data_IF_411612241345
#
_entry.id   IF_411612241345
#
_cell.length_a   1.000
_cell.length_b   1.000
_cell.length_c   1.000
_cell.angle_alpha   90.00
_cell.angle_beta   90.00
_cell.angle_gamma   90.00
#
_symmetry.space_group_name_H-M   'P 1'
#
loop_
_entity.id
_entity.type
_entity.pdbx_description
1 polymer ?
#
# COMPACT_ATOMS: atom_id res chain seq x y z
N UNK A 1 -64.11 5.55 8.65
CA UNK A 1 -62.98 5.12 8.41
C UNK A 1 -61.95 5.82 7.68
N UNK A 2 -61.09 6.15 8.84
CA UNK A 2 -60.09 7.06 8.47
C UNK A 2 -58.85 6.16 8.05
N UNK A 3 -58.55 6.38 6.40
CA UNK A 3 -57.40 5.51 5.74
C UNK A 3 -55.77 5.98 6.37
N UNK A 4 -55.54 5.54 6.83
CA UNK A 4 -53.45 5.78 7.32
C UNK A 4 -53.16 5.51 5.67
N UNK A 5 -52.32 5.94 5.58
CA UNK A 5 -51.10 6.19 4.10
C UNK A 5 -50.46 5.17 4.32
N UNK A 6 -49.48 4.14 4.13
CA UNK A 6 -48.51 3.05 4.48
C UNK A 6 -47.04 4.05 4.69
N UNK A 7 -46.35 3.16 5.27
CA UNK A 7 -45.13 4.48 5.74
C UNK A 7 -44.13 3.93 4.46
N UNK A 8 -43.89 5.04 3.86
CA UNK A 8 -42.61 5.05 2.86
C UNK A 8 -41.24 4.34 3.34
N UNK A 9 -41.07 3.18 2.53
CA UNK A 9 -39.84 2.32 2.11
C UNK A 9 -38.89 3.49 2.80
N UNK A 10 -38.09 3.03 3.76
CA UNK A 10 -36.40 3.95 4.17
C UNK A 10 -35.83 3.35 3.05
N UNK A 11 -35.15 3.73 2.07
CA UNK A 11 -34.21 3.94 1.44
C UNK A 11 -33.33 3.44 2.06
N UNK A 12 -32.58 2.38 1.90
CA UNK A 12 -31.29 2.06 2.99
C UNK A 12 -30.26 2.35 2.38
N UNK A 13 -30.14 3.47 2.99
CA UNK A 13 -28.71 3.99 3.15
C UNK A 13 -27.46 3.34 2.91
N UNK A 14 -26.90 3.15 1.91
CA UNK A 14 -25.57 1.96 1.97
C UNK A 14 -24.59 2.60 3.15
N UNK A 15 -24.08 2.03 4.16
CA UNK A 15 -23.05 2.56 4.56
C UNK A 15 -21.76 2.75 4.19
N UNK A 16 -21.12 3.01 4.49
CA UNK A 16 -20.22 4.04 3.21
C UNK A 16 -18.98 2.90 3.36
N UNK A 17 -18.62 2.41 2.05
CA UNK A 17 -17.92 1.31 2.25
C UNK A 17 -16.25 1.37 2.54
N UNK A 18 -15.79 0.87 3.57
CA UNK A 18 -14.37 1.33 4.27
C UNK A 18 -13.30 0.90 2.70
N UNK A 19 -12.51 1.67 3.03
CA UNK A 19 -11.57 1.54 2.01
C UNK A 19 -12.00 1.80 0.69
N UNK A 20 -13.21 2.61 0.49
CA UNK A 20 -13.61 2.76 -1.37
C UNK A 20 -12.72 3.82 -2.16
N UNK A 21 -11.87 3.66 -2.33
CA UNK A 21 -11.37 4.38 -3.63
C UNK A 21 -12.29 5.51 -4.81
N UNK A 22 -13.17 4.40 -4.66
CA UNK A 22 -13.70 4.85 -6.01
C UNK A 22 -14.55 5.90 -6.43
N UNK A 23 -14.86 6.22 -4.99
CA UNK A 23 -15.74 7.79 -5.02
C UNK A 23 -14.56 9.33 -4.78
N UNK A 24 -13.65 9.64 -5.05
CA UNK A 24 -12.43 10.05 -5.02
C UNK A 24 -10.61 9.81 -5.51
N UNK A 25 -10.94 8.83 -6.36
CA UNK A 25 -9.46 8.04 -7.24
C UNK A 25 -9.41 9.78 -7.92
N UNK A 26 -9.47 10.07 -8.73
CA UNK A 26 -8.78 11.37 -9.51
C UNK A 26 -8.31 12.28 -8.10
N UNK A 27 -9.07 12.44 -7.30
CA UNK A 27 -8.33 13.36 -6.27
C UNK A 27 -7.12 13.01 -5.57
N UNK A 28 -7.31 12.19 -5.18
CA UNK A 28 -6.46 10.81 -4.44
C UNK A 28 -4.57 11.02 -5.52
N UNK A 29 -5.30 10.27 -6.42
CA UNK A 29 -4.13 10.56 -7.90
C UNK A 29 -3.76 12.04 -7.69
N UNK A 30 -4.68 13.03 -8.02
CA UNK A 30 -3.55 14.19 -8.54
C UNK A 30 -2.92 14.49 -6.94
N UNK A 31 -3.62 14.66 -5.83
CA UNK A 31 -2.84 14.59 -4.19
C UNK A 31 -1.47 13.75 -3.85
N UNK A 32 -1.47 12.41 -4.66
CA UNK A 32 -0.33 11.51 -4.42
C UNK A 32 0.76 11.56 -5.37
N UNK A 33 0.49 12.46 -6.48
CA UNK A 33 1.85 13.05 -7.58
C UNK A 33 2.50 14.27 -6.63
N UNK A 34 1.63 14.93 -6.45
CA UNK A 34 2.79 15.98 -5.20
C UNK A 34 2.94 16.08 -4.17
N UNK A 35 2.36 15.21 -2.92
CA UNK A 35 2.52 15.30 -1.65
C UNK A 35 3.44 15.11 -1.26
N UNK A 36 4.30 15.45 0.05
CA UNK A 36 5.32 15.15 0.65
C UNK A 36 5.54 13.59 0.88
N UNK A 37 3.98 12.92 1.79
CA UNK A 37 4.58 11.25 1.49
C UNK A 37 4.61 10.68 0.85
N UNK A 38 3.78 10.76 -0.18
CA UNK A 38 3.72 9.91 -1.52
C UNK A 38 4.83 9.95 -2.56
N UNK A 39 4.89 11.66 -3.22
CA UNK A 39 6.12 11.70 -3.76
C UNK A 39 7.21 12.34 -3.61
N UNK A 40 7.49 12.71 -2.49
CA UNK A 40 9.06 13.25 -1.84
C UNK A 40 9.69 11.79 -0.53
N UNK A 41 8.68 11.23 -0.42
CA UNK A 41 9.34 10.17 0.41
C UNK A 41 8.84 8.69 0.29
N UNK A 42 7.95 8.41 -0.04
CA UNK A 42 7.64 6.89 -0.44
C UNK A 42 7.86 6.37 -1.54
N UNK A 43 7.92 6.94 -2.30
CA UNK A 43 8.53 6.90 -3.46
C UNK A 43 9.38 6.20 -4.18
N UNK A 44 10.18 7.76 -4.10
CA UNK A 44 11.88 7.72 -4.01
C UNK A 44 12.09 6.53 -3.31
N UNK A 45 11.74 6.45 -1.83
CA UNK A 45 12.63 4.94 -1.15
C UNK A 45 11.89 3.74 -1.62
N UNK A 46 11.25 3.69 -1.87
CA UNK A 46 10.81 2.14 -2.72
C UNK A 46 11.72 2.54 -3.99
N UNK A 47 11.86 2.88 -4.97
CA UNK A 47 12.69 2.84 -6.01
C UNK A 47 14.11 3.36 -6.07
N UNK A 48 14.61 3.58 -5.49
CA UNK A 48 16.08 2.89 -4.19
C UNK A 48 16.38 1.70 -3.66
N UNK A 49 15.53 1.15 -2.89
CA UNK A 49 15.29 -0.26 -2.63
C UNK A 49 15.44 -1.04 -3.20
N UNK A 50 14.56 -0.99 -4.73
CA UNK A 50 14.14 -1.55 -5.93
C UNK A 50 15.20 -1.64 -6.51
N UNK A 51 16.96 -0.91 -6.59
CA UNK A 51 17.77 -0.52 -7.28
C UNK A 51 17.75 -0.73 -8.98
N UNK A 52 18.85 -1.25 -9.43
CA UNK A 52 18.47 -1.56 -11.35
C UNK A 52 17.32 -3.02 -11.37
N UNK A 53 16.34 -2.57 -12.03
CA UNK A 53 15.88 -2.61 -12.50
C UNK A 53 15.02 -2.95 -14.04
N UNK A 54 16.27 -2.97 -14.37
CA UNK A 54 16.19 -3.08 -16.16
C UNK A 54 15.71 -4.29 -16.44
N UNK A 55 14.53 -4.60 -17.30
CA UNK A 55 14.55 -6.26 -17.64
C UNK A 55 13.82 -6.86 -16.47
N UNK A 56 13.74 -6.81 -15.72
CA UNK A 56 13.00 -7.34 -14.33
C UNK A 56 11.55 -6.98 -14.22
N UNK A 57 10.83 -8.35 -14.30
CA UNK A 57 9.30 -8.44 -14.59
C UNK A 57 8.88 -8.08 -12.78
N UNK A 58 7.86 -7.05 -12.76
CA UNK A 58 7.96 -6.52 -11.48
C UNK A 58 6.43 -6.70 -11.48
N UNK A 59 5.66 -7.12 -10.30
CA UNK A 59 4.73 -6.79 -9.96
C UNK A 59 4.17 -5.81 -8.79
N UNK A 60 3.79 -4.66 -8.89
CA UNK A 60 3.17 -3.82 -8.48
C UNK A 60 1.50 -4.15 -7.69
N UNK A 61 1.72 -4.22 -6.19
CA UNK A 61 0.72 -4.34 -5.62
C UNK A 61 0.13 -3.23 -5.01
N UNK A 62 -1.53 -3.30 -5.24
CA UNK A 62 -2.02 -2.31 -5.22
C UNK A 62 -1.60 -1.18 -6.20
N UNK A 63 -1.55 -1.25 -7.22
CA UNK A 63 -0.87 0.40 -7.86
C UNK A 63 -1.20 1.42 -8.06
N UNK A 64 -2.77 1.57 -7.08
CA UNK A 64 -3.45 2.67 -7.50
C UNK A 64 -3.53 3.63 -8.68
N UNK A 65 -3.42 4.64 -9.02
CA UNK A 65 -3.16 5.26 -10.33
C UNK A 65 -1.93 4.73 -10.98
N UNK A 66 -1.20 3.73 -10.64
CA UNK A 66 -0.07 3.32 -11.76
C UNK A 66 1.14 4.58 -10.93
N UNK A 67 2.02 5.39 -10.41
CA UNK A 67 2.44 6.27 -10.58
C UNK A 67 4.25 5.91 -10.19
N UNK A 68 4.18 4.46 -9.59
CA UNK A 68 5.35 3.65 -9.07
C UNK A 68 5.83 2.74 -10.49
N UNK A 69 4.27 2.21 -10.73
CA UNK A 69 4.50 1.50 -12.20
C UNK A 69 5.10 2.27 -13.06
N UNK A 70 5.03 3.54 -13.11
CA UNK A 70 5.78 4.48 -14.25
C UNK A 70 6.84 3.98 -14.29
N UNK A 71 7.08 4.82 -13.34
CA UNK A 71 8.71 5.29 -12.57
C UNK A 71 9.60 3.70 -12.30
N UNK A 72 8.99 2.39 -12.44
CA UNK A 72 9.88 1.38 -13.01
C UNK A 72 9.57 1.01 -14.33
N UNK A 73 8.93 1.34 -14.94
CA UNK A 73 8.95 1.57 -16.46
C UNK A 73 9.69 2.48 -16.94
N UNK A 74 9.81 3.48 -16.92
CA UNK A 74 10.82 4.39 -16.84
C UNK A 74 12.28 4.23 -16.87
N UNK A 75 12.67 3.26 -15.81
CA UNK A 75 13.54 2.18 -15.64
C UNK A 75 14.03 1.31 -16.09
N UNK A 76 13.20 0.48 -16.66
CA UNK A 76 12.86 -0.09 -17.95
C UNK A 76 12.49 -1.32 -16.89
N UNK A 77 12.07 -1.58 -16.36
CA UNK A 77 11.34 -2.91 -15.79
C UNK A 77 10.15 -2.94 -16.54
N UNK A 78 9.67 -4.45 -16.25
CA UNK A 78 8.44 -4.89 -17.32
C UNK A 78 7.26 -5.03 -16.51
N UNK A 79 6.30 -4.16 -15.93
CA UNK A 79 5.54 -3.89 -14.87
C UNK A 79 3.79 -3.92 -15.22
N UNK A 80 3.53 -5.58 -14.34
CA UNK A 80 2.36 -5.98 -14.10
C UNK A 80 1.86 -5.26 -12.60
N UNK A 81 0.54 -5.06 -12.59
CA UNK A 81 -0.16 -4.23 -11.31
C UNK A 81 -1.22 -4.74 -11.17
N UNK A 82 -2.30 -4.92 -9.99
CA UNK A 82 -3.54 -4.80 -9.85
C UNK A 82 -3.86 -3.75 -8.45
N UNK A 83 -5.00 -3.30 -8.54
CA UNK A 83 -5.37 -2.77 -7.21
C UNK A 83 -7.05 -2.97 -6.79
N UNK A 84 -7.74 -3.04 -6.11
CA UNK A 84 -9.09 -3.61 -5.84
C UNK A 84 -9.90 -2.50 -6.34
N UNK A 85 -9.85 -1.01 -6.42
CA UNK A 85 -10.13 -0.17 -6.94
C UNK A 85 -10.34 -0.33 -8.80
N UNK A 86 -11.47 -0.11 -9.36
CA UNK A 86 -11.61 -0.13 -10.92
C UNK A 86 -11.28 1.07 -11.41
N UNK A 87 -11.64 2.27 -10.61
CA UNK A 87 -11.54 3.57 -10.61
C UNK A 87 -9.63 4.05 -10.53
N UNK A 88 -8.76 3.37 -9.42
CA UNK A 88 -7.19 3.50 -10.05
C UNK A 88 -7.11 2.63 -11.18
N UNK A 89 -7.60 1.16 -11.34
CA UNK A 89 -6.83 0.66 -12.51
C UNK A 89 -7.17 1.36 -13.72
N UNK A 90 -8.46 2.48 -14.03
CA UNK A 90 -8.78 2.54 -14.80
C UNK A 90 -7.92 3.97 -15.31
N UNK A 91 -7.32 4.65 -13.75
CA UNK A 91 -6.65 5.75 -13.92
C UNK A 91 -4.89 5.34 -14.34
N UNK A 92 -4.66 4.35 -14.03
CA UNK A 92 -3.37 3.39 -14.06
C UNK A 92 -3.12 3.19 -15.72
N UNK A 93 -4.22 2.60 -16.38
CA UNK A 93 -4.41 2.06 -17.51
C UNK A 93 -4.17 3.82 -18.64
N UNK A 94 -4.91 5.26 -18.04
CA UNK A 94 -4.67 5.96 -19.00
C UNK A 94 -2.95 6.53 -18.97
N UNK A 95 -3.08 6.37 -17.75
CA UNK A 95 -1.28 6.62 -17.51
C UNK A 95 -0.50 6.07 -18.02
N UNK A 96 -0.02 4.59 -18.29
CA UNK A 96 0.42 3.30 -18.62
C UNK A 96 0.24 3.19 -20.06
N UNK A 97 -0.96 3.42 -20.37
CA UNK A 97 -1.34 3.17 -21.74
C UNK A 97 -2.20 1.44 -21.73
N UNK A 98 -2.91 1.23 -22.94
CA UNK A 98 -3.94 0.23 -22.91
C UNK A 98 -3.10 -1.19 -23.15
N UNK A 99 -1.71 -1.30 -23.31
CA UNK A 99 -1.17 -2.45 -23.23
C UNK A 99 -0.29 -2.94 -22.11
N UNK A 100 -0.98 -1.91 -20.98
CA UNK A 100 -0.33 -2.45 -19.72
C UNK A 100 -0.96 -3.45 -18.70
N UNK A 101 -0.64 -4.47 -18.21
CA UNK A 101 -1.02 -5.82 -17.50
C UNK A 101 -1.47 -5.45 -16.36
N UNK A 102 -2.83 -4.25 -16.58
CA UNK A 102 -3.37 -3.80 -15.26
C UNK A 102 -4.74 -4.75 -15.01
N UNK A 103 -4.58 -5.32 -13.70
CA UNK A 103 -6.10 -6.29 -13.41
C UNK A 103 -6.73 -5.68 -11.84
N UNK A 104 -8.63 -5.62 -12.13
CA UNK A 104 -9.05 -5.17 -10.86
C UNK A 104 -8.86 -6.76 -9.93
N UNK A 105 -7.84 -6.62 -8.75
CA UNK A 105 -7.64 -7.70 -7.85
C UNK A 105 -7.51 -7.09 -6.65
N UNK A 106 -8.35 -8.24 -5.67
CA UNK A 106 -7.94 -8.12 -4.22
C UNK A 106 -6.77 -8.76 -3.71
N UNK A 107 -5.88 -8.00 -2.97
CA UNK A 107 -4.90 -8.85 -2.41
C UNK A 107 -4.85 -9.81 -1.07
N UNK A 108 -6.30 -9.59 -1.24
CA UNK A 108 -6.91 -11.10 0.28
C UNK A 108 -7.12 -11.71 -0.35
N UNK A 109 -7.38 -12.04 -2.12
CA UNK A 109 -7.72 -13.33 -2.62
C UNK A 109 -6.49 -13.87 -3.22
N UNK A 110 -7.02 -15.12 -3.89
CA UNK A 110 -5.88 -15.39 -4.82
C UNK A 110 -5.58 -14.84 -6.23
N UNK A 111 -4.16 -14.34 -6.38
CA UNK A 111 -3.78 -13.58 -7.56
C UNK A 111 -3.94 -14.17 -8.77
N UNK A 112 -4.04 -13.35 -10.13
CA UNK A 112 -4.73 -14.09 -11.12
C UNK A 112 -3.56 -14.45 -11.94
N UNK A 113 -2.07 -14.39 -11.55
CA UNK A 113 -1.06 -15.06 -11.72
C UNK A 113 -0.38 -16.05 -12.05
N UNK A 114 0.35 -17.00 -12.95
CA UNK A 114 1.31 -17.80 -12.45
C UNK A 114 2.16 -17.92 -11.27
N UNK A 115 3.00 -19.20 -10.66
CA UNK A 115 3.94 -19.36 -9.82
C UNK A 115 5.06 -18.96 -10.34
N UNK A 116 6.06 -18.45 -10.09
CA UNK A 116 7.57 -18.21 -10.69
C UNK A 116 7.46 -17.05 -11.43
N UNK A 117 6.45 -16.27 -11.46
CA UNK A 117 6.22 -14.91 -12.81
C UNK A 117 7.31 -13.86 -12.72
N UNK A 118 7.34 -13.77 -11.30
CA UNK A 118 8.03 -11.65 -11.17
C UNK A 118 9.43 -12.11 -10.55
N UNK A 119 10.49 -11.19 -11.14
CA UNK A 119 11.57 -11.53 -9.96
C UNK A 119 11.17 -10.12 -8.77
N UNK A 120 10.37 -9.42 -9.11
CA UNK A 120 10.77 -8.76 -7.68
C UNK A 120 8.48 -8.49 -7.89
N UNK A 121 8.45 -7.73 -6.32
CA UNK A 121 6.65 -7.91 -6.12
C UNK A 121 7.19 -6.61 -5.27
N UNK A 122 6.08 -4.95 -5.26
CA UNK A 122 6.30 -4.20 -4.64
C UNK A 122 4.67 -4.11 -4.11
N UNK A 123 5.24 -3.51 -3.27
CA UNK A 123 3.93 -3.76 -1.92
C UNK A 123 4.05 -2.32 -1.12
N UNK A 124 3.87 -1.00 -2.09
CA UNK A 124 3.66 0.56 -1.52
C UNK A 124 2.84 0.55 -1.08
N UNK A 125 2.61 0.92 0.51
CA UNK A 125 1.69 1.04 1.38
C UNK A 125 0.31 0.44 1.01
N UNK A 126 0.49 -1.28 1.04
CA UNK A 126 -0.55 -1.80 0.63
C UNK A 126 -0.73 -2.88 2.12
N UNK A 127 -0.17 -3.40 2.65
CA UNK A 127 -0.59 -4.37 3.48
C UNK A 127 -1.05 -3.82 4.65
N UNK A 128 -1.03 -2.87 5.12
CA UNK A 128 -1.45 -2.06 6.52
C UNK A 128 -3.17 -2.06 6.51
N UNK A 129 -3.66 -2.75 5.31
CA UNK A 129 -5.24 -2.57 4.73
C UNK A 129 -5.41 -4.01 5.60
N UNK A 130 -5.02 -4.63 5.65
CA UNK A 130 -4.87 -6.22 5.76
C UNK A 130 -5.28 -6.51 7.42
N UNK A 131 -5.77 -7.14 7.81
CA UNK A 131 -5.78 -7.41 9.25
C UNK A 131 -4.62 -8.62 8.91
N UNK A 132 -5.07 -10.21 8.49
CA UNK A 132 -4.21 -10.69 8.53
C UNK A 132 -3.19 -10.79 7.24
N UNK A 133 -1.90 -10.56 6.83
CA UNK A 133 -1.15 -11.29 6.53
C UNK A 133 -0.70 -12.09 5.65
N UNK A 134 -0.67 -13.59 6.29
CA UNK A 134 -0.79 -14.83 6.05
C UNK A 134 -1.22 -15.33 4.52
N UNK A 135 -2.35 -15.04 4.23
CA UNK A 135 -3.32 -15.66 3.24
C UNK A 135 -2.35 -14.58 1.75
N UNK A 136 -1.86 -13.27 1.96
CA UNK A 136 -1.27 -12.70 1.22
C UNK A 136 0.06 -12.50 1.10
N UNK A 137 1.01 -12.76 2.45
CA UNK A 137 2.06 -13.16 1.89
C UNK A 137 2.45 -14.48 1.25
N UNK A 138 1.22 -15.37 1.48
CA UNK A 138 1.69 -16.85 0.30
C UNK A 138 1.62 -16.50 -0.98
N UNK A 139 0.39 -15.55 -1.19
CA UNK A 139 0.09 -15.41 -2.75
C UNK A 139 1.53 -14.33 -3.18
N UNK A 140 1.70 -13.76 -2.79
CA UNK A 140 2.80 -12.84 -3.31
C UNK A 140 3.97 -13.90 -3.27
N UNK A 141 4.77 -14.59 -2.13
CA UNK A 141 5.32 -15.91 -2.54
C UNK A 141 5.11 -16.54 -2.96
N UNK A 142 4.41 -17.17 -3.85
CA UNK A 142 3.88 -18.16 -4.54
C UNK A 142 4.53 -17.39 -6.24
N UNK A 143 3.92 -16.01 -6.69
CA UNK A 143 4.09 -15.66 -7.73
C UNK A 143 5.48 -15.07 -8.17
N UNK A 144 6.33 -14.84 -7.11
CA UNK A 144 7.76 -14.62 -6.97
C UNK A 144 8.24 -15.79 -7.33
N UNK A 145 9.39 -15.73 -8.50
CA UNK A 145 10.30 -16.67 -9.21
C UNK A 145 11.19 -17.17 -7.41
N UNK A 146 12.24 -18.03 -7.52
CA UNK A 146 12.85 -18.63 -6.42
C UNK A 146 14.37 -17.52 -6.66
N UNK A 147 14.23 -17.06 -5.02
CA UNK A 147 15.25 -16.09 -4.95
C UNK A 147 14.68 -14.62 -5.04
N UNK A 148 13.19 -14.37 -5.54
CA UNK A 148 12.49 -12.92 -5.78
C UNK A 148 12.28 -12.18 -4.47
N UNK A 149 12.53 -11.11 -4.82
CA UNK A 149 12.04 -9.67 -3.66
C UNK A 149 10.54 -9.46 -3.76
N UNK A 150 10.36 -9.48 -2.22
CA UNK A 150 9.73 -8.44 -1.84
C UNK A 150 9.80 -7.14 -1.45
N UNK A 151 9.80 -6.21 -1.90
CA UNK A 151 9.73 -4.76 -1.44
C UNK A 151 8.52 -4.33 -1.19
N UNK A 152 8.62 -4.19 0.40
CA UNK A 152 6.98 -3.34 0.99
C UNK A 152 7.50 -2.08 1.69
N UNK A 153 6.77 -1.12 1.42
CA UNK A 153 6.27 -0.02 2.41
C UNK A 153 4.85 -0.25 3.50
N UNK A 154 5.26 0.12 4.54
CA UNK A 154 4.38 0.11 5.59
C UNK A 154 4.49 1.37 6.37
N UNK A 155 2.95 1.75 7.15
CA UNK A 155 3.20 2.81 7.92
C UNK A 155 4.07 2.37 9.55
N UNK A 156 5.08 2.85 9.75
CA UNK A 156 5.99 2.98 10.91
C UNK A 156 5.11 2.39 12.40
N UNK A 157 5.57 1.40 12.87
CA UNK A 157 4.37 1.14 13.68
C UNK A 157 4.67 1.85 15.07
N UNK A 158 6.29 2.74 15.13
CA UNK A 158 6.61 3.32 16.35
C UNK A 158 5.98 4.67 16.13
N UNK A 159 5.99 5.60 14.98
CA UNK A 159 5.38 6.69 14.34
C UNK A 159 3.97 6.53 14.49
N UNK A 160 2.98 5.69 14.43
CA UNK A 160 1.75 5.68 14.86
C UNK A 160 1.73 5.44 15.76
N UNK A 161 2.11 4.80 16.69
CA UNK A 161 2.26 4.92 18.59
C UNK A 161 2.31 6.22 18.74
N UNK A 162 3.44 6.94 18.48
CA UNK A 162 3.28 8.35 18.90
C UNK A 162 2.22 9.32 18.51
N UNK A 163 1.74 9.28 17.41
CA UNK A 163 0.61 10.04 16.96
C UNK A 163 -0.81 9.59 17.25
N UNK A 164 -1.09 8.42 17.77
CA UNK A 164 -1.85 8.10 18.61
C UNK A 164 -1.96 8.81 20.00
N UNK A 165 -0.59 8.65 20.85
CA UNK A 165 -0.92 9.27 22.10
C UNK A 165 -0.68 10.08 21.98
N UNK A 166 -0.47 11.19 21.22
CA UNK A 166 -0.20 13.12 21.16
C UNK A 166 -1.93 13.09 20.54
N UNK A 167 -1.99 12.33 20.44
CA UNK A 167 -4.05 12.83 20.00
C UNK A 167 -4.79 12.28 21.39
N UNK A 168 -4.04 12.06 22.72
CA UNK A 168 -5.12 11.45 23.48
C UNK A 168 -5.46 10.23 23.36
N UNK A 169 -5.11 9.26 22.26
CA UNK A 169 -5.72 7.91 22.54
C UNK A 169 -4.85 6.78 22.74
N UNK A 170 -4.27 6.54 24.27
CA UNK A 170 -3.13 6.17 24.57
C UNK A 170 -4.10 4.04 25.55
N UNK A 171 -5.55 5.04 25.42
CA UNK A 171 -6.35 3.76 26.05
C UNK A 171 -6.85 3.02 25.23
N UNK A 172 -7.22 3.31 23.82
CA UNK A 172 -7.41 2.53 22.96
C UNK A 172 -6.29 2.20 21.86
N UNK A 173 -5.31 2.12 21.92
CA UNK A 173 -4.14 1.95 21.47
C UNK A 173 -3.11 0.99 22.13
N UNK A 174 -2.79 -0.13 22.27
CA UNK A 174 -1.70 -0.86 22.56
C UNK A 174 -0.65 -1.13 21.72
N UNK A 175 0.41 -0.25 21.78
CA UNK A 175 1.47 -0.89 20.88
C UNK A 175 1.91 -2.19 20.19
N UNK A 176 1.70 -2.80 21.61
CA UNK A 176 2.13 -4.22 20.88
C UNK A 176 0.57 -5.60 20.84
N UNK A 177 -0.23 -4.62 20.30
CA UNK A 177 -1.66 -5.50 19.47
C UNK A 177 -1.41 -5.19 18.29
N UNK A 178 -2.06 -6.15 17.27
CA UNK A 178 -2.86 -5.55 16.08
C UNK A 178 -3.98 -5.10 16.56
N UNK A 179 -3.88 -3.74 15.91
CA UNK A 179 -5.46 -3.03 16.51
C UNK A 179 -5.63 -1.86 15.29
N UNK A 180 -6.62 -1.83 14.53
CA UNK A 180 -7.71 -1.33 13.74
C UNK A 180 -7.98 0.37 13.81
N UNK A 181 -7.54 1.30 13.09
CA UNK A 181 -8.49 2.27 13.40
C UNK A 181 -9.13 2.70 12.19
N UNK A 182 -9.78 3.64 12.24
CA UNK A 182 -10.23 4.03 10.79
C UNK A 182 -10.31 5.61 10.99
N UNK A 183 -10.29 6.50 9.91
CA UNK A 183 -10.10 8.00 9.84
C UNK A 183 -10.78 8.58 8.74
N UNK A 184 -11.52 9.26 9.10
CA UNK A 184 -12.46 10.17 7.78
C UNK A 184 -10.84 10.84 6.62
N UNK A 185 -10.91 10.96 5.54
CA UNK A 185 -10.20 11.27 4.32
C UNK A 185 -11.37 12.02 3.72
N UNK A 186 -11.11 13.20 3.94
CA UNK A 186 -11.69 14.53 2.85
C UNK A 186 -10.68 14.98 1.53
N UNK A 187 -11.21 14.53 0.44
CA UNK A 187 -10.11 14.90 -0.75
C UNK A 187 -11.50 15.27 -1.78
N UNK A 188 -11.42 16.11 -2.54
CA UNK A 188 -11.89 16.80 -3.84
C UNK A 188 -13.23 17.17 -3.38
N UNK A 189 -13.57 17.48 -2.22
CA UNK A 189 -14.88 17.79 -1.57
C UNK A 189 -15.82 16.46 -1.27
N UNK A 190 -15.26 15.04 -1.20
CA UNK A 190 -15.42 14.01 -0.95
C UNK A 190 -15.38 13.05 0.38
N UNK A 191 -15.46 12.46 1.23
CA UNK A 191 -15.56 12.26 2.04
C UNK A 191 -15.31 10.47 2.67
N UNK A 192 -14.52 9.76 2.40
CA UNK A 192 -14.09 8.28 2.78
C UNK A 192 -13.54 8.00 3.90
N UNK A 193 -14.10 6.84 4.51
CA UNK A 193 -13.76 5.54 5.63
C UNK A 193 -12.29 5.00 5.24
N UNK A 194 -11.09 5.54 5.86
CA UNK A 194 -9.83 4.69 5.69
C UNK A 194 -9.48 3.77 6.88
N UNK A 195 -9.55 2.46 6.87
CA UNK A 195 -9.60 1.85 7.82
C UNK A 195 -8.42 0.97 7.86
N UNK A 196 -7.21 0.62 8.93
CA UNK A 196 -5.90 0.37 8.71
C UNK A 196 -5.81 -0.11 9.80
N UNK A 197 -4.61 -1.18 9.81
CA UNK A 197 -4.49 -2.05 10.56
C UNK A 197 -2.99 -1.66 10.99
N UNK A 198 -2.78 -1.32 12.70
CA UNK A 198 -1.43 -1.29 13.02
C UNK A 198 -0.81 -2.80 13.09
N UNK A 199 0.34 -3.18 13.47
CA UNK A 199 0.92 -4.14 13.59
C UNK A 199 2.26 -3.78 14.26
N UNK A 200 2.88 -4.36 15.13
CA UNK A 200 4.42 -3.87 15.88
C UNK A 200 4.97 -4.83 15.18
N UNK A 201 6.26 -3.88 15.22
CA UNK A 201 7.32 -4.56 14.49
C UNK A 201 7.88 -6.18 14.72
N UNK A 202 7.47 -6.58 15.74
CA UNK A 202 7.73 -8.06 15.72
C UNK A 202 6.60 -9.12 15.22
N UNK A 203 5.59 -8.47 15.12
CA UNK A 203 4.39 -9.41 14.51
C UNK A 203 4.49 -8.72 12.62
N UNK A 204 5.01 -8.14 12.19
CA UNK A 204 5.17 -7.93 10.96
C UNK A 204 6.68 -9.13 10.49
N UNK A 205 7.98 -8.99 11.12
CA UNK A 205 8.92 -9.90 11.21
C UNK A 205 8.44 -11.48 11.18
N UNK A 206 7.88 -11.92 12.38
CA UNK A 206 7.16 -12.68 12.66
C UNK A 206 6.26 -13.27 11.25
N UNK A 207 5.58 -12.57 11.02
CA UNK A 207 4.54 -12.97 9.62
C UNK A 207 5.63 -13.02 8.49
N UNK A 208 6.18 -12.01 7.99
CA UNK A 208 7.37 -12.80 6.61
C UNK A 208 8.04 -13.89 7.27
N UNK A 209 8.85 -14.05 7.97
CA UNK A 209 9.48 -15.65 8.40
C UNK A 209 8.07 -16.25 8.08
N UNK A 210 7.13 -16.74 8.54
CA UNK A 210 6.00 -17.73 8.53
C UNK A 210 5.47 -17.90 7.43
N UNK A 211 5.47 -16.85 6.07
CA UNK A 211 5.04 -17.04 4.85
C UNK A 211 6.52 -17.33 4.52
N UNK A 212 7.24 -17.49 4.29
CA UNK A 212 8.58 -18.20 3.99
C UNK A 212 9.65 -17.25 3.42
N UNK A 213 9.89 -16.03 3.64
CA UNK A 213 10.56 -14.69 3.63
C UNK A 213 11.98 -14.70 4.53
N UNK A 214 12.86 -14.40 4.26
CA UNK A 214 13.45 -13.76 4.80
C UNK A 214 14.09 -12.09 4.59
N UNK A 215 13.97 -11.06 5.63
CA UNK A 215 14.41 -9.85 5.77
C UNK A 215 15.73 -9.52 5.43
N UNK A 216 15.98 -8.94 4.32
CA UNK A 216 17.75 -8.44 3.57
C UNK A 216 17.98 -7.63 4.34
N UNK A 217 16.68 -6.27 4.27
CA UNK A 217 16.63 -4.88 4.48
C UNK A 217 15.73 -4.57 5.61
N UNK A 218 15.79 -3.70 6.47
CA UNK A 218 14.86 -2.96 6.67
C UNK A 218 15.33 -1.14 7.07
N UNK A 219 15.10 -0.57 6.58
CA UNK A 219 14.95 0.50 6.32
C UNK A 219 13.62 2.17 6.62
N UNK A 220 14.81 3.00 7.26
CA UNK A 220 14.00 4.31 7.54
C UNK A 220 14.71 4.97 6.95
N UNK A 221 14.59 5.62 6.08
CA UNK A 221 14.86 6.81 5.03
C UNK A 221 14.66 7.71 5.48
N UNK A 222 15.30 9.48 4.96
CA UNK A 222 14.84 10.21 5.65
C UNK A 222 13.87 10.83 3.89
N UNK A 223 12.83 11.62 4.24
CA UNK A 223 12.42 12.23 2.37
C UNK A 223 13.20 13.05 1.65
N UNK A 224 13.29 12.69 0.12
CA UNK A 224 14.55 13.11 -0.84
C UNK A 224 14.60 14.97 -0.74
N UNK A 225 16.03 15.00 -1.04
CA UNK A 225 16.25 16.15 -1.04
C UNK A 225 15.35 17.70 -1.17
N UNK A 226 14.60 17.21 -2.23
CA UNK A 226 14.33 18.15 -2.73
C UNK A 226 12.85 18.72 -1.81
N UNK A 227 11.96 17.89 -0.99
CA UNK A 227 11.20 17.87 0.17
C UNK A 227 11.52 18.83 1.04
N UNK A 228 12.85 19.10 1.27
CA UNK A 228 13.12 20.40 2.56
C UNK A 228 13.17 21.95 1.63
N UNK A 229 12.78 21.92 0.32
CA UNK A 229 12.66 23.12 -0.34
C UNK A 229 10.96 23.18 -1.10
N UNK A 230 9.98 22.00 -1.26
CA UNK A 230 8.80 21.72 -1.55
C UNK A 230 8.00 22.36 -0.40
N UNK A 231 8.40 21.67 0.62
CA UNK A 231 8.00 21.93 2.14
C UNK A 231 8.29 21.59 3.21
N UNK A 232 8.77 23.36 3.58
CA UNK A 232 9.84 23.28 4.29
C UNK A 232 9.09 24.08 5.72
N UNK A 233 7.56 24.28 5.81
CA UNK A 233 7.15 23.99 7.26
C UNK A 233 7.23 22.54 7.57
N UNK A 234 6.57 21.78 6.72
CA UNK A 234 6.58 20.35 7.05
C UNK A 234 7.86 19.44 7.56
N UNK A 235 8.71 19.70 6.94
CA UNK A 235 10.06 18.82 7.30
C UNK A 235 10.83 20.00 9.01
N UNK A 236 10.03 21.29 9.06
CA UNK A 236 10.67 22.44 9.93
C UNK A 236 10.50 21.51 11.33
N UNK A 237 8.39 21.28 11.02
CA UNK A 237 8.08 21.10 12.03
C UNK A 237 7.89 19.49 13.27
N UNK A 238 9.00 18.54 11.75
CA UNK A 238 9.07 17.63 11.54
C UNK A 238 10.90 16.94 11.40
N UNK A 239 11.48 17.69 12.40
CA UNK A 239 13.35 17.31 11.56
C UNK A 239 13.46 15.92 12.03
N UNK A 240 12.84 14.77 12.33
CA UNK A 240 13.10 13.53 12.14
C UNK A 240 12.08 12.92 11.62
N UNK A 241 11.79 13.22 10.50
CA UNK A 241 10.58 13.05 9.87
C UNK A 241 10.69 11.12 9.65
N UNK A 242 9.33 10.71 10.55
CA UNK A 242 9.60 9.23 10.11
C UNK A 242 8.08 8.76 9.69
N UNK A 243 7.52 7.77 9.45
CA UNK A 243 6.27 7.74 8.91
C UNK A 243 6.16 6.65 8.36
N UNK A 244 6.96 5.85 7.73
CA UNK A 244 7.27 4.82 6.84
C UNK A 244 8.13 3.99 7.35
N UNK A 245 8.14 2.62 7.28
CA UNK A 245 8.72 1.55 7.55
C UNK A 245 9.12 0.65 6.36
N UNK A 246 10.12 0.60 5.70
CA UNK A 246 10.42 -0.24 4.61
C UNK A 246 11.29 -1.63 4.71
N UNK A 247 11.13 -2.51 3.82
CA UNK A 247 11.56 -4.20 4.15
C UNK A 247 12.25 -4.27 2.53
N UNK A 248 13.43 -5.01 2.35
CA UNK A 248 13.73 -5.97 1.02
C UNK A 248 14.00 -7.36 1.77
N UNK A 249 12.66 -8.37 1.59
CA UNK A 249 12.51 -9.61 1.55
C UNK A 249 13.01 -10.73 0.61
N UNK A 250 14.02 -11.86 0.90
CA UNK A 250 14.06 -12.60 -0.14
C UNK A 250 13.28 -13.55 -0.07
N UNK A 251 12.38 -14.25 -1.00
CA UNK A 251 11.63 -15.89 -0.95
C UNK A 251 12.56 -16.81 -0.73
N UNK A 252 12.63 -17.51 0.10
CA UNK A 252 13.64 -18.61 0.89
C UNK A 252 13.05 -19.97 -0.43
N UNK A 253 12.20 -20.00 -1.44
CA UNK A 253 12.35 -20.96 -2.08
C UNK A 253 13.07 -21.55 -2.57
N UNK A 254 13.67 -22.60 -2.01
CA UNK A 254 14.80 -23.85 -2.38
C UNK A 254 13.89 -24.11 -3.95
N UNK A 255 15.22 -23.93 -4.96
CA UNK A 255 15.33 -24.79 -6.39
C UNK A 255 15.13 -25.82 -6.25
N UNK A 256 13.70 -26.13 -6.07
CA UNK A 256 13.11 -27.67 -6.06
C UNK A 256 14.57 -28.36 -7.15
N UNK A 257 15.29 -29.18 -6.58
CA UNK A 257 16.25 -30.03 -7.36
C UNK A 257 15.83 -30.70 -8.30
N UNK A 258 15.27 -30.81 -9.35
CA UNK A 258 15.22 -31.77 -10.13
C UNK A 258 15.76 -32.98 -10.30
#
# INVERSE_FOLDING_TARGET
MISHPAPASAVAVDSPKVNDYTGFAEAYAADNETNLLNAHYERPAMLDLAGDVAGRRILDVGCGAGPLSAALRDRGALVSGFDASAGMVELARRRLGDDADLRVADLGSPLPYADDTFDDVMASLVLHYLKDWAPALSELRRVLKPGGRLIASVEHPFAMNLMHRQAGREAEYNYFDTTNWTDEWTMGGRTALMSRWHRPLHAMADAFAAAGFRITVISEPAPDPAARELFPEAIAAAPRFLCFLFFVLESDRAVSGG
#
